data_IF_447068286432
#
_entry.id   IF_447068286432
#
_cell.length_a   1.000
_cell.length_b   1.000
_cell.length_c   1.000
_cell.angle_alpha   90.00
_cell.angle_beta   90.00
_cell.angle_gamma   90.00
#
_symmetry.space_group_name_H-M   'P 1'
#
loop_
_entity.id
_entity.type
_entity.pdbx_description
1 polymer ?
#
# COMPACT_ATOMS: atom_id res chain seq x y z
N UNK A 1 3.77 -7.18 -24.69
CA UNK A 1 3.64 -7.01 -23.11
C UNK A 1 5.03 -6.59 -22.59
N UNK A 2 4.90 -5.11 -21.92
CA UNK A 2 5.37 -4.47 -21.38
C UNK A 2 5.57 -4.80 -19.91
N UNK A 3 7.39 -5.16 -19.59
CA UNK A 3 7.36 -5.39 -17.88
C UNK A 3 8.43 -4.34 -17.54
N UNK A 4 7.80 -3.98 -16.30
CA UNK A 4 8.86 -3.06 -15.42
C UNK A 4 8.86 -3.86 -14.24
N UNK A 5 10.33 -3.92 -13.77
CA UNK A 5 10.61 -4.34 -12.57
C UNK A 5 11.28 -2.72 -12.02
N UNK A 6 10.35 -3.43 -10.53
CA UNK A 6 10.76 -2.27 -9.51
C UNK A 6 11.90 -2.75 -8.39
N UNK A 7 11.83 -4.00 -7.92
CA UNK A 7 12.87 -4.53 -7.07
C UNK A 7 13.10 -6.25 -7.70
N UNK A 8 13.96 -6.74 -6.63
CA UNK A 8 13.64 -8.39 -7.19
C UNK A 8 12.44 -9.38 -6.78
N UNK A 9 11.63 -8.63 -5.83
CA UNK A 9 10.20 -8.99 -5.49
C UNK A 9 9.16 -8.67 -6.40
N UNK A 10 8.85 -7.12 -6.48
CA UNK A 10 8.02 -6.60 -7.44
C UNK A 10 8.21 -6.06 -8.29
N UNK A 11 7.61 -6.58 -9.52
CA UNK A 11 6.69 -6.05 -11.04
C UNK A 11 5.75 -5.58 -11.22
N UNK A 12 5.53 -5.34 -12.61
CA UNK A 12 4.47 -4.87 -12.94
C UNK A 12 4.36 -4.88 -14.65
N UNK A 13 3.66 -6.04 -14.92
CA UNK A 13 3.07 -6.00 -16.32
C UNK A 13 2.14 -5.72 -17.34
N UNK A 14 1.98 -4.86 -18.15
CA UNK A 14 0.75 -4.78 -19.03
C UNK A 14 0.46 -5.86 -19.70
N UNK A 15 -0.49 -6.53 -19.82
CA UNK A 15 -0.96 -8.23 -20.32
C UNK A 15 -2.14 -7.45 -21.02
N UNK A 16 -2.43 -7.29 -22.28
CA UNK A 16 -3.90 -6.46 -23.10
C UNK A 16 -4.16 -4.89 -22.74
N UNK A 17 -5.08 -4.77 -21.97
CA UNK A 17 -5.66 -3.50 -21.52
C UNK A 17 -5.15 -3.23 -20.01
N UNK A 18 -4.86 -4.07 -19.40
CA UNK A 18 -4.73 -4.31 -17.81
C UNK A 18 -3.04 -4.41 -17.36
N UNK A 19 -3.23 -3.91 -16.76
CA UNK A 19 -1.79 -3.43 -15.74
C UNK A 19 -1.93 -4.45 -14.30
N UNK A 20 -1.19 -5.53 -14.41
CA UNK A 20 -0.89 -6.67 -13.50
C UNK A 20 0.28 -6.27 -12.40
N UNK A 21 0.07 -6.16 -11.10
CA UNK A 21 1.08 -6.17 -10.53
C UNK A 21 1.98 -7.97 -9.81
N UNK A 22 3.05 -8.34 -9.87
CA UNK A 22 3.45 -9.68 -9.47
C UNK A 22 4.23 -9.40 -8.26
N UNK A 23 4.29 -10.09 -7.01
CA UNK A 23 5.19 -10.05 -6.38
C UNK A 23 6.28 -11.39 -6.49
N UNK A 24 7.10 -11.41 -7.17
CA UNK A 24 8.07 -12.69 -7.34
C UNK A 24 7.51 -13.58 -9.02
N UNK A 25 6.72 -14.30 -8.57
CA UNK A 25 6.34 -15.10 -9.81
C UNK A 25 4.51 -15.15 -9.65
N UNK A 26 3.76 -14.06 -8.74
CA UNK A 26 2.98 -15.13 -8.29
C UNK A 26 2.14 -13.64 -8.61
N UNK A 27 1.16 -13.57 -9.42
CA UNK A 27 -0.12 -12.49 -9.27
C UNK A 27 -0.55 -11.78 -8.30
N UNK A 28 -0.54 -10.62 -7.88
CA UNK A 28 -1.04 -10.09 -6.75
C UNK A 28 -2.51 -9.72 -6.84
N UNK A 29 -3.55 -10.32 -7.15
CA UNK A 29 -4.67 -9.66 -7.34
C UNK A 29 -5.21 -8.98 -6.18
N UNK A 30 -5.16 -7.65 -5.67
CA UNK A 30 -5.71 -6.60 -5.12
C UNK A 30 -6.21 -5.26 -5.87
N UNK A 31 -7.46 -4.66 -5.83
CA UNK A 31 -7.81 -3.72 -6.86
C UNK A 31 -6.87 -2.67 -6.92
N UNK A 32 -6.03 -2.20 -8.01
CA UNK A 32 -4.99 -1.45 -8.28
C UNK A 32 -5.28 -0.09 -8.70
N UNK A 33 -7.14 0.09 -8.67
CA UNK A 33 -7.65 1.51 -8.87
C UNK A 33 -7.47 2.68 -8.24
N UNK A 34 -6.76 2.24 -6.62
CA UNK A 34 -7.09 3.69 -5.91
C UNK A 34 -5.03 3.89 -5.99
N UNK A 35 -4.65 4.21 -7.02
CA UNK A 35 -3.21 4.22 -7.23
C UNK A 35 -3.01 6.12 -7.32
N UNK A 36 -3.73 7.03 -7.62
CA UNK A 36 -3.40 8.45 -7.64
C UNK A 36 -3.52 9.24 -6.84
N UNK A 37 -2.00 9.78 -6.94
CA UNK A 37 -1.06 11.50 -6.83
C UNK A 37 -1.13 11.87 -5.65
N UNK A 38 0.19 11.82 -5.38
CA UNK A 38 0.68 12.71 -3.84
C UNK A 38 1.64 13.67 -4.44
N UNK A 39 1.12 15.16 -4.94
CA UNK A 39 2.09 16.21 -4.97
C UNK A 39 3.36 16.51 -4.02
N UNK A 40 4.12 16.22 -4.17
CA UNK A 40 5.30 16.55 -2.71
C UNK A 40 5.34 17.76 -2.65
N UNK A 41 4.45 18.43 -2.60
CA UNK A 41 4.56 20.10 -2.69
C UNK A 41 3.81 20.57 -1.31
N UNK A 42 3.07 19.86 -0.74
CA UNK A 42 2.05 20.11 0.12
C UNK A 42 2.18 19.03 1.16
N UNK A 43 3.13 18.89 1.79
CA UNK A 43 3.89 17.83 2.85
C UNK A 43 3.79 18.24 4.20
N UNK A 44 3.72 20.07 3.91
CA UNK A 44 3.80 20.74 5.24
C UNK A 44 2.09 21.02 5.61
N UNK A 45 1.27 20.48 5.51
CA UNK A 45 -0.30 20.68 6.05
C UNK A 45 -0.52 19.80 6.25
N UNK A 46 -0.24 18.39 6.46
CA UNK A 46 -0.48 17.30 6.31
C UNK A 46 -0.01 16.26 7.31
N UNK A 47 0.54 16.83 8.37
CA UNK A 47 1.03 16.23 9.75
C UNK A 47 0.11 16.19 10.68
N UNK A 48 -1.22 16.08 10.41
CA UNK A 48 -2.38 15.55 11.06
C UNK A 48 -2.96 14.48 10.41
N UNK A 49 -2.89 14.14 8.99
CA UNK A 49 -3.49 12.83 8.05
C UNK A 49 -2.35 12.37 8.13
N UNK A 50 -2.64 10.40 8.75
CA UNK A 50 -2.28 9.49 8.85
C UNK A 50 -2.30 8.77 7.88
N UNK A 51 -3.19 8.64 6.86
CA UNK A 51 -3.08 8.02 5.15
C UNK A 51 -3.85 9.20 4.10
N UNK A 52 -3.08 8.70 3.11
CA UNK A 52 -4.58 9.18 2.01
C UNK A 52 -5.54 8.86 1.84
N UNK A 53 -6.35 7.78 2.63
CA UNK A 53 -7.80 7.69 2.95
C UNK A 53 -8.53 8.67 3.57
N UNK A 54 -7.74 9.11 5.01
CA UNK A 54 -8.08 10.45 5.50
C UNK A 54 -8.61 11.89 4.74
N UNK A 55 -7.12 11.81 3.69
CA UNK A 55 -7.39 13.05 3.13
C UNK A 55 -8.37 12.74 1.34
N UNK A 56 -8.59 11.64 1.49
CA UNK A 56 -9.84 11.50 0.81
C UNK A 56 -11.48 11.41 1.06
N UNK A 57 -11.36 11.29 2.17
CA UNK A 57 -12.61 11.15 3.20
C UNK A 57 -13.39 12.97 3.30
N UNK A 58 -12.01 13.72 3.45
CA UNK A 58 -12.36 14.95 3.81
C UNK A 58 -12.32 15.93 2.81
N UNK A 59 -11.78 15.33 1.31
CA UNK A 59 -11.60 16.22 0.10
C UNK A 59 -12.92 15.15 -0.48
N UNK A 60 -14.24 14.66 -0.29
CA UNK A 60 -14.94 13.97 -0.57
C UNK A 60 -14.67 13.38 -1.86
N UNK A 61 -13.50 13.02 -2.34
CA UNK A 61 -12.85 12.10 -3.23
C UNK A 61 -13.58 10.60 -3.34
N UNK A 62 -15.06 10.13 -3.83
CA UNK A 62 -15.43 9.06 -3.60
C UNK A 62 -14.69 8.10 -4.94
N UNK A 63 -14.87 6.83 -3.99
CA UNK A 63 -14.18 5.75 -5.33
C UNK A 63 -15.01 5.80 -6.99
N UNK A 64 -16.41 6.26 -6.53
CA UNK A 64 -17.21 6.19 -7.71
C UNK A 64 -16.61 7.34 -8.54
N UNK A 65 -16.27 8.86 -8.35
CA UNK A 65 -15.98 10.01 -9.22
C UNK A 65 -14.52 9.33 -9.77
N UNK A 66 -13.87 7.97 -9.43
CA UNK A 66 -12.52 8.20 -10.09
C UNK A 66 -12.89 6.94 -11.13
N UNK A 67 -14.30 6.52 -11.30
CA UNK A 67 -14.05 4.97 -12.05
C UNK A 67 -14.82 5.97 -13.02
N UNK A 68 -14.67 6.94 -13.20
CA UNK A 68 -15.65 7.54 -14.64
C UNK A 68 -14.49 8.06 -15.22
N UNK A 69 -13.44 8.80 -14.38
CA UNK A 69 -12.09 9.03 -14.78
C UNK A 69 -11.36 8.16 -15.44
N UNK A 70 -11.36 7.18 -14.76
CA UNK A 70 -10.17 5.91 -15.51
C UNK A 70 -11.11 5.43 -16.97
N UNK A 71 -12.33 5.60 -17.03
CA UNK A 71 -12.65 5.12 -18.37
C UNK A 71 -11.93 6.36 -19.71
N UNK A 72 -11.18 6.49 -19.47
CA UNK A 72 -10.59 7.61 -20.33
C UNK A 72 -9.38 7.54 -20.46
N UNK A 73 -8.32 6.69 -19.75
CA UNK A 73 -6.75 6.78 -19.85
C UNK A 73 -6.32 5.55 -20.66
N UNK A 74 -5.45 5.88 -21.46
CA UNK A 74 -5.01 4.51 -22.45
C UNK A 74 -4.50 3.98 -21.53
N UNK A 75 -3.99 2.62 -21.61
CA UNK A 75 -3.92 1.84 -20.44
C UNK A 75 -1.89 1.84 -20.26
N UNK A 76 -1.41 2.13 -21.68
CA UNK A 76 -0.13 2.50 -21.73
C UNK A 76 0.32 3.87 -20.80
N UNK A 77 -0.49 4.54 -20.45
CA UNK A 77 -0.62 5.63 -19.98
C UNK A 77 -0.73 5.52 -18.01
N UNK A 78 -1.74 4.94 -18.29
CA UNK A 78 -2.42 3.82 -16.94
C UNK A 78 -1.06 3.49 -16.27
N UNK A 79 -0.55 2.42 -16.89
CA UNK A 79 0.28 1.63 -16.79
C UNK A 79 2.04 2.28 -16.38
N UNK A 80 2.26 3.13 -16.95
CA UNK A 80 3.12 4.30 -16.48
C UNK A 80 3.13 4.98 -15.30
N UNK A 81 1.95 5.48 -14.90
CA UNK A 81 1.49 6.10 -13.61
C UNK A 81 1.32 5.07 -12.65
N UNK A 82 1.23 3.52 -12.56
CA UNK A 82 1.17 2.62 -11.75
C UNK A 82 2.50 2.20 -11.08
N UNK A 83 3.48 1.78 -12.58
CA UNK A 83 5.01 1.75 -12.23
C UNK A 83 5.75 3.29 -11.20
N UNK A 84 5.38 4.33 -12.03
CA UNK A 84 5.70 5.40 -10.99
C UNK A 84 5.44 5.16 -9.56
N UNK A 85 4.23 5.48 -9.62
CA UNK A 85 3.64 5.33 -7.98
C UNK A 85 4.35 3.97 -7.19
N UNK A 86 4.53 2.99 -7.56
CA UNK A 86 5.46 1.80 -7.05
C UNK A 86 6.37 2.08 -6.54
N UNK A 87 7.09 2.82 -8.27
CA UNK A 87 9.02 3.02 -7.74
C UNK A 87 9.07 3.93 -6.24
N UNK A 88 8.38 5.22 -6.43
CA UNK A 88 8.49 6.39 -5.31
C UNK A 88 7.81 5.62 -3.71
N UNK A 89 6.71 4.85 -4.39
CA UNK A 89 6.76 3.91 -2.72
C UNK A 89 8.07 2.90 -2.32
N UNK A 90 8.37 2.17 -3.10
CA UNK A 90 9.68 1.73 -3.18
C UNK A 90 10.83 2.17 -2.69
N UNK A 91 10.88 3.06 -3.12
CA UNK A 91 12.28 4.21 -3.16
C UNK A 91 12.03 5.02 -1.58
N UNK A 92 11.04 5.20 -1.24
CA UNK A 92 10.58 5.86 -0.04
C UNK A 92 10.98 4.70 1.22
N UNK A 93 11.14 3.50 1.13
CA UNK A 93 11.14 2.13 1.77
C UNK A 93 9.98 1.77 2.04
N UNK A 94 9.40 1.71 1.32
CA UNK A 94 7.64 1.41 1.39
C UNK A 94 6.25 2.28 2.51
N UNK A 95 6.75 3.44 2.38
CA UNK A 95 6.15 4.33 3.30
C UNK A 95 4.40 4.40 2.95
N UNK A 96 3.71 3.67 4.13
CA UNK A 96 2.08 3.21 3.79
C UNK A 96 1.34 4.44 3.30
N UNK A 97 2.37 5.73 3.50
CA UNK A 97 1.38 7.01 3.20
C UNK A 97 1.30 7.05 1.76
N UNK A 98 2.50 6.57 1.07
CA UNK A 98 2.46 6.82 -0.33
C UNK A 98 1.53 6.31 -1.54
N UNK A 99 0.99 5.63 -1.23
CA UNK A 99 -0.31 4.87 -1.72
C UNK A 99 -1.19 4.06 -0.74
N UNK A 100 -2.39 4.17 -1.65
CA UNK A 100 -3.59 4.08 -0.66
C UNK A 100 -3.61 2.75 0.26
N UNK A 101 -4.01 2.52 1.24
CA UNK A 101 -3.99 1.84 2.57
C UNK A 101 -4.31 0.23 2.00
N UNK A 102 -5.67 0.34 1.16
CA UNK A 102 -5.69 -0.94 0.40
C UNK A 102 -5.08 -2.06 -0.19
N UNK A 103 -3.80 -1.06 -1.05
CA UNK A 103 -3.63 -1.77 -1.57
C UNK A 103 -1.78 -1.70 -1.20
N UNK A 104 -1.25 -0.96 -0.18
CA UNK A 104 0.06 -0.78 0.51
C UNK A 104 0.14 -1.75 1.78
N UNK A 105 -0.95 -1.89 2.41
CA UNK A 105 -0.43 -3.05 3.58
C UNK A 105 -1.14 -4.21 2.94
N UNK A 106 -1.65 -4.79 2.47
CA UNK A 106 -1.92 -6.07 1.86
C UNK A 106 -0.35 -6.61 0.64
N UNK A 107 0.15 -5.20 -0.18
CA UNK A 107 1.38 -5.46 -0.49
C UNK A 107 2.35 -5.68 -0.16
N UNK A 108 2.25 -4.81 0.87
CA UNK A 108 3.73 -5.31 1.66
C UNK A 108 3.56 -6.75 2.76
N UNK A 109 2.58 -7.05 3.05
CA UNK A 109 2.42 -8.39 3.49
C UNK A 109 2.98 -9.55 2.68
N UNK A 110 2.26 -9.23 1.21
CA UNK A 110 2.79 -10.13 0.30
C UNK A 110 4.50 -10.03 -0.24
N UNK A 111 4.88 -8.62 -0.17
CA UNK A 111 6.32 -8.88 -0.22
C UNK A 111 7.10 -9.36 0.76
N UNK A 112 6.56 -9.43 2.23
CA UNK A 112 7.07 -10.24 3.41
C UNK A 112 7.14 -11.63 3.09
N UNK A 113 6.19 -12.04 2.71
CA UNK A 113 5.94 -13.48 2.55
C UNK A 113 6.37 -14.11 1.35
N UNK A 114 6.85 -13.29 0.41
CA UNK A 114 7.95 -13.34 -0.90
C UNK A 114 9.68 -13.69 -0.55
N UNK A 115 9.43 -12.80 0.86
CA UNK A 115 10.82 -12.86 1.52
C UNK A 115 11.74 -11.73 0.93
N UNK A 116 10.85 -10.54 0.65
CA UNK A 116 12.00 -9.18 1.49
C UNK A 116 12.41 -8.83 2.31
N UNK A 117 13.68 -8.63 2.28
CA UNK A 117 14.26 -8.09 4.11
C UNK A 117 13.73 -6.90 4.39
N UNK A 118 13.56 -5.92 3.28
CA UNK A 118 12.74 -4.61 3.50
C UNK A 118 11.66 -4.39 4.07
N UNK A 119 11.04 -5.28 3.49
CA UNK A 119 9.57 -5.12 3.76
C UNK A 119 8.84 -5.99 4.59
N UNK A 120 10.07 -7.18 5.28
CA UNK A 120 9.47 -7.81 6.45
C UNK A 120 9.74 -7.05 7.86
N UNK A 121 10.67 -5.69 7.47
CA UNK A 121 11.06 -4.86 8.78
C UNK A 121 9.67 -3.72 8.44
N UNK A 122 9.51 -3.46 7.58
CA UNK A 122 8.24 -2.25 7.22
C UNK A 122 7.53 -2.52 7.72
N UNK A 123 6.93 -3.87 7.64
CA UNK A 123 5.31 -4.45 7.73
C UNK A 123 5.36 -5.12 9.35
N UNK A 124 6.15 -4.87 9.99
CA UNK A 124 6.41 -4.98 11.61
C UNK A 124 5.95 -3.75 12.02
N UNK A 125 7.04 -2.96 11.96
CA UNK A 125 6.84 -1.33 12.43
C UNK A 125 5.55 -0.57 12.35
N UNK A 126 5.01 -1.22 10.71
CA UNK A 126 3.65 -0.70 10.16
C UNK A 126 2.14 -1.49 11.22
N UNK A 127 2.61 -2.35 11.61
CA UNK A 127 1.64 -3.08 12.45
C UNK A 127 1.54 -2.51 13.40
N UNK A 128 2.81 -2.94 14.28
CA UNK A 128 3.17 -1.85 15.91
C UNK A 128 2.93 -0.39 15.76
N UNK A 129 3.06 0.51 14.50
CA UNK A 129 2.26 1.83 14.56
C UNK A 129 0.87 1.54 14.66
N UNK A 130 0.15 0.98 13.64
CA UNK A 130 -1.34 1.22 13.49
C UNK A 130 -1.92 0.49 14.90
N UNK A 131 -1.52 -0.42 15.90
CA UNK A 131 -2.02 -0.82 16.93
C UNK A 131 -1.92 0.25 17.73
N UNK A 132 -0.58 0.58 17.93
CA UNK A 132 -0.52 1.79 19.09
C UNK A 132 -1.60 3.46 18.75
N UNK A 133 -1.54 3.78 17.67
CA UNK A 133 -2.01 4.66 16.93
C UNK A 133 -3.18 4.45 16.79
N UNK A 134 -4.06 3.83 16.43
CA UNK A 134 -5.12 3.19 15.71
C UNK A 134 -6.71 3.27 16.57
N UNK A 135 -7.47 3.70 15.50
CA UNK A 135 -9.06 3.32 16.33
C UNK A 135 -9.06 2.14 17.05
N UNK A 136 -10.00 1.74 17.71
CA UNK A 136 -10.55 0.45 18.27
C UNK A 136 -10.97 -0.52 17.24
N UNK A 137 -11.71 0.19 16.07
CA UNK A 137 -11.73 -0.75 14.47
C UNK A 137 -10.36 -1.06 14.13
N UNK A 138 -9.42 -0.42 14.09
CA UNK A 138 -7.95 -0.86 13.61
C UNK A 138 -7.42 -1.90 14.35
N UNK A 139 -7.35 -2.22 15.61
CA UNK A 139 -6.87 -2.59 16.71
C UNK A 139 -7.74 -4.12 16.61
N UNK A 140 -9.03 -3.59 16.31
CA UNK A 140 -9.92 -4.97 16.09
C UNK A 140 -9.63 -5.88 14.91
N UNK A 141 -9.28 -5.20 14.03
CA UNK A 141 -8.98 -5.78 12.69
C UNK A 141 -7.71 -5.97 12.96
N UNK A 142 -7.08 -5.69 13.19
CA UNK A 142 -5.90 -6.06 13.18
C UNK A 142 -5.15 -7.72 13.83
N UNK A 143 -6.09 -7.93 15.11
CA UNK A 143 -6.03 -9.07 16.08
C UNK A 143 -7.13 -10.25 15.42
N UNK A 144 -8.23 -10.03 14.98
CA UNK A 144 -9.16 -10.53 13.65
C UNK A 144 -8.36 -11.39 12.69
N UNK A 145 -7.92 -10.42 12.00
CA UNK A 145 -6.89 -10.95 10.86
C UNK A 145 -5.62 -11.67 11.25
N UNK A 146 -5.14 -11.76 12.44
CA UNK A 146 -4.00 -12.59 13.19
C UNK A 146 -2.87 -11.67 12.43
N UNK A 147 -2.68 -10.21 12.46
CA UNK A 147 -1.83 -9.44 12.26
C UNK A 147 -0.58 -9.09 12.98
N UNK A 148 -0.84 -9.48 14.41
CA UNK A 148 0.36 -9.45 15.58
C UNK A 148 0.77 -10.45 15.57
N UNK A 149 0.47 -11.72 14.97
CA UNK A 149 1.42 -12.86 14.55
C UNK A 149 2.69 -12.77 13.94
N UNK A 150 3.07 -11.98 13.43
CA UNK A 150 4.32 -11.34 12.73
C UNK A 150 5.01 -10.83 13.51
N UNK A 151 4.52 -10.47 14.36
CA UNK A 151 5.15 -10.02 15.81
C UNK A 151 6.11 -11.46 16.82
N UNK A 152 7.70 -10.59 17.47
CA UNK A 152 7.90 -11.90 18.22
C UNK A 152 6.69 -11.91 19.50
N UNK A 153 6.45 -12.39 20.35
CA UNK A 153 5.51 -13.30 21.24
C UNK A 153 6.28 -12.10 22.08
N UNK A 154 7.17 -11.38 22.55
CA UNK A 154 7.73 -10.38 23.80
C UNK A 154 7.04 -8.81 22.83
N UNK A 155 7.26 -8.71 21.82
CA UNK A 155 6.96 -7.45 21.34
C UNK A 155 5.56 -7.30 20.84
N UNK A 156 4.80 -8.69 21.02
CA UNK A 156 3.27 -8.73 21.02
C UNK A 156 2.37 -8.84 22.30
N UNK A 157 3.30 -9.11 23.64
CA UNK A 157 2.80 -9.14 24.06
C UNK A 157 2.62 -7.67 24.95
N UNK A 158 4.29 -6.62 25.21
CA UNK A 158 3.87 -5.39 25.37
C UNK A 158 2.80 -4.63 24.65
N UNK A 159 2.46 -5.08 23.41
CA UNK A 159 1.38 -4.22 22.56
C UNK A 159 0.13 -4.34 23.71
N UNK A 160 -0.55 -5.73 23.96
CA UNK A 160 -1.45 -5.97 24.61
C UNK A 160 -1.66 -5.48 26.03
N UNK A 161 -0.78 -5.67 26.74
CA UNK A 161 -0.72 -5.64 27.95
C UNK A 161 -0.39 -4.05 28.60
N UNK A 162 -0.01 -3.26 27.75
CA UNK A 162 -0.13 -1.29 27.79
C UNK A 162 -1.66 -0.51 27.57
#
# INVERSE_FOLDING_TARGET
MREFRINEFLSLRLEGEWTNIYVGKVQFRQCTILLLNISTDEMSTFDEIESIDEAAEKVGASIENSMDLYKFIPPETEFWGHCSNLQVWYEHDYDTRLIHSNLAFPLLRKLTEAGDPLAKVVFKTEIVKRYKNGTDATRDFLEIERFLHYLPVDERLHLILD
#
